data_IF_855958577491
#
_entry.id   IF_855958577491
#
_cell.length_a   1.000
_cell.length_b   1.000
_cell.length_c   1.000
_cell.angle_alpha   90.00
_cell.angle_beta   90.00
_cell.angle_gamma   90.00
#
_symmetry.space_group_name_H-M   'P 1'
#
loop_
_entity.id
_entity.type
_entity.pdbx_description
1 polymer ?
#
# COMPACT_ATOMS: atom_id res chain seq x y z
N UNK A 1 26.10 12.97 50.03
CA UNK A 1 24.97 12.34 50.02
C UNK A 1 23.66 12.55 48.99
N UNK A 2 23.43 13.62 48.44
CA UNK A 2 22.92 14.58 47.65
C UNK A 2 23.23 13.85 46.57
N UNK A 3 24.23 13.99 45.83
CA UNK A 3 24.93 13.64 44.46
C UNK A 3 24.49 12.12 44.21
N UNK A 4 24.47 11.19 45.14
CA UNK A 4 24.34 9.84 45.04
C UNK A 4 23.23 9.41 44.50
N UNK A 5 22.35 10.12 45.23
CA UNK A 5 20.74 9.84 44.98
C UNK A 5 20.04 10.90 44.09
N UNK A 6 20.54 11.84 43.17
CA UNK A 6 20.43 12.27 41.91
C UNK A 6 20.80 11.40 40.56
N UNK A 7 22.21 10.96 41.19
CA UNK A 7 22.31 10.15 39.66
C UNK A 7 21.40 8.51 39.99
N UNK A 8 21.36 8.09 40.90
CA UNK A 8 20.22 6.88 41.08
C UNK A 8 18.88 7.49 40.64
N UNK A 9 18.41 8.74 40.72
CA UNK A 9 17.21 8.88 40.47
C UNK A 9 17.19 9.07 38.50
N UNK A 10 18.24 9.67 38.24
CA UNK A 10 18.75 9.56 36.56
C UNK A 10 19.26 8.31 35.78
N UNK A 11 19.36 7.41 36.15
CA UNK A 11 19.48 6.05 35.72
C UNK A 11 18.38 5.68 36.25
N UNK A 12 17.45 5.74 36.83
CA UNK A 12 16.06 4.59 36.70
C UNK A 12 15.50 5.56 36.07
N UNK A 13 15.24 6.69 35.91
CA UNK A 13 14.46 7.76 34.81
C UNK A 13 14.61 6.82 32.74
N UNK A 14 16.36 6.86 32.85
CA UNK A 14 16.51 6.25 31.70
C UNK A 14 15.78 4.53 31.79
N UNK A 15 15.80 3.79 32.39
CA UNK A 15 15.78 2.73 32.50
C UNK A 15 14.32 2.59 32.35
N UNK A 16 13.18 3.41 32.70
CA UNK A 16 11.41 3.45 32.35
C UNK A 16 11.34 4.14 30.98
N UNK A 17 12.60 5.07 30.67
CA UNK A 17 12.42 5.47 29.32
C UNK A 17 12.94 4.35 28.28
N UNK A 18 13.56 3.51 28.67
CA UNK A 18 13.94 2.40 27.38
C UNK A 18 13.09 1.29 27.87
N UNK A 19 12.64 0.85 28.76
CA UNK A 19 11.54 0.07 29.16
C UNK A 19 9.87 0.01 28.23
N UNK A 20 9.86 1.78 28.43
CA UNK A 20 8.73 2.06 27.50
C UNK A 20 8.68 2.08 26.00
N UNK A 21 10.42 2.65 25.47
CA UNK A 21 10.50 2.44 23.96
C UNK A 21 10.74 1.00 23.86
N UNK A 22 11.19 0.44 24.53
CA UNK A 22 11.55 -1.24 24.14
C UNK A 22 9.92 -2.28 24.00
N UNK A 23 8.96 -1.56 24.93
CA UNK A 23 7.69 -2.23 25.29
C UNK A 23 6.61 -1.46 23.59
N UNK A 24 7.03 -0.44 23.60
CA UNK A 24 6.54 0.58 22.22
C UNK A 24 6.68 -0.20 20.98
N UNK A 25 8.08 -0.65 20.83
CA UNK A 25 8.46 -1.23 19.30
C UNK A 25 8.00 -2.48 19.30
N UNK A 26 7.73 -3.25 20.62
CA UNK A 26 7.24 -5.18 20.27
C UNK A 26 5.72 -4.66 19.60
N UNK A 27 5.15 -3.69 20.91
CA UNK A 27 3.36 -3.26 19.53
C UNK A 27 3.16 -3.18 18.56
N UNK A 28 4.36 -1.81 18.20
CA UNK A 28 4.05 -1.64 16.74
C UNK A 28 4.80 -2.98 15.87
N UNK A 29 6.41 -4.10 15.97
CA UNK A 29 6.22 -4.80 15.64
C UNK A 29 5.01 -6.08 15.06
N UNK A 30 4.16 -6.47 16.20
CA UNK A 30 3.28 -7.09 16.37
C UNK A 30 2.04 -6.14 15.80
N UNK A 31 1.90 -5.30 15.74
CA UNK A 31 0.77 -4.61 14.33
C UNK A 31 1.66 -4.61 12.98
N UNK A 32 2.69 -4.59 12.30
CA UNK A 32 2.97 -4.65 11.35
C UNK A 32 2.91 -6.08 10.92
N UNK A 33 3.50 -6.94 11.99
CA UNK A 33 3.09 -8.42 11.47
C UNK A 33 1.61 -9.05 11.38
N UNK A 34 0.77 -8.52 11.69
CA UNK A 34 -0.50 -8.83 11.60
C UNK A 34 -0.84 -8.73 10.01
N UNK A 35 -0.60 -6.87 9.64
CA UNK A 35 -1.46 -6.64 8.87
C UNK A 35 -0.79 -7.18 7.53
N UNK A 36 0.79 -7.77 7.81
CA UNK A 36 1.50 -8.52 6.45
C UNK A 36 0.95 -9.78 6.86
N UNK A 37 0.01 -10.20 7.66
CA UNK A 37 -0.61 -11.96 7.29
C UNK A 37 -2.56 -11.70 6.77
N UNK A 38 -2.35 -10.20 7.33
CA UNK A 38 -3.91 -9.88 6.23
C UNK A 38 -3.46 -9.84 4.67
N UNK A 39 -2.53 -9.28 4.33
CA UNK A 39 -2.38 -9.06 3.17
C UNK A 39 -2.28 -10.40 2.67
N UNK A 40 -0.99 -11.04 2.57
CA UNK A 40 -1.27 -12.23 2.40
C UNK A 40 -1.99 -13.25 2.50
N UNK A 41 -2.81 -13.46 3.10
CA UNK A 41 -3.88 -14.25 3.44
C UNK A 41 -5.06 -13.83 2.36
N UNK A 42 -5.28 -12.46 1.72
CA UNK A 42 -6.35 -11.80 1.16
C UNK A 42 -6.09 -11.77 -0.15
N UNK A 43 -4.32 -12.40 -0.55
CA UNK A 43 -3.68 -12.17 -2.40
C UNK A 43 -3.75 -13.95 -1.89
N UNK A 44 -3.69 -14.62 -1.21
CA UNK A 44 -4.09 -16.45 -1.59
C UNK A 44 -5.95 -16.99 -2.07
N UNK A 45 -6.46 -16.14 -1.56
CA UNK A 45 -7.90 -16.00 -1.91
C UNK A 45 -8.01 -16.11 -3.73
N UNK A 46 -8.91 -16.78 -3.89
CA UNK A 46 -9.47 -16.82 -5.25
C UNK A 46 -9.82 -15.50 -5.31
N UNK A 47 -10.04 -14.50 -6.81
CA UNK A 47 -10.05 -13.24 -7.01
C UNK A 47 -11.56 -13.02 -6.81
N UNK A 48 -12.57 -12.20 -6.44
CA UNK A 48 -14.01 -11.92 -6.29
C UNK A 48 -14.36 -10.98 -6.95
N UNK A 49 -15.35 -11.02 -7.88
CA UNK A 49 -16.15 -9.96 -8.32
C UNK A 49 -16.28 -9.12 -7.62
N UNK A 50 -16.33 -7.44 -7.81
CA UNK A 50 -16.05 -6.68 -7.46
C UNK A 50 -17.80 -5.60 -6.98
N UNK A 51 -18.33 -6.34 -7.52
CA UNK A 51 -19.64 -6.23 -7.86
C UNK A 51 -20.12 -7.13 -6.37
N UNK A 52 -20.04 -7.80 -6.40
CA UNK A 52 -20.31 -9.06 -5.22
C UNK A 52 -19.93 -8.92 -3.98
N UNK A 53 -18.65 -8.19 -3.52
CA UNK A 53 -17.33 -7.85 -2.66
C UNK A 53 -17.72 -7.28 -1.64
N UNK A 54 -17.96 -7.31 -0.74
CA UNK A 54 -18.04 -5.99 0.61
C UNK A 54 -16.81 -5.23 0.84
N UNK A 55 -16.98 -3.93 -0.26
CA UNK A 55 -15.23 -3.16 0.10
C UNK A 55 -14.47 -3.01 1.21
N UNK A 56 -13.82 -4.33 1.19
CA UNK A 56 -12.67 -4.36 2.18
C UNK A 56 -11.38 -4.00 1.33
N UNK A 57 -10.74 -3.21 2.70
CA UNK A 57 -9.24 -3.27 1.89
C UNK A 57 -8.14 -4.75 1.85
N UNK A 58 -7.38 -4.54 1.07
CA UNK A 58 -6.26 -5.87 0.17
C UNK A 58 -7.48 -6.91 -0.41
N UNK A 59 -8.86 -6.49 -0.41
CA UNK A 59 -9.64 -7.61 -1.01
C UNK A 59 -9.03 -7.96 -2.97
N UNK A 60 -8.19 -9.06 -3.09
CA UNK A 60 -8.21 -9.63 -4.30
C UNK A 60 -9.73 -9.83 -5.50
N UNK A 61 -9.42 -8.77 -6.13
CA UNK A 61 -10.63 -8.22 -6.92
C UNK A 61 -10.37 -9.28 -8.50
N UNK A 62 -11.46 -8.89 -9.27
CA UNK A 62 -11.73 -9.70 -10.52
C UNK A 62 -12.72 -8.94 -11.17
N UNK A 63 -12.54 -8.18 -12.22
CA UNK A 63 -13.70 -6.83 -12.60
C UNK A 63 -13.29 -6.47 -14.07
N UNK A 64 -14.56 -5.88 -14.85
CA UNK A 64 -13.90 -5.25 -16.29
C UNK A 64 -14.34 -3.97 -16.18
N UNK A 65 -13.92 -2.87 -16.70
CA UNK A 65 -14.05 -1.58 -16.75
C UNK A 65 -13.36 -1.12 -17.89
N UNK A 66 -13.86 0.22 -18.23
CA UNK A 66 -13.36 1.10 -19.18
C UNK A 66 -12.40 1.87 -18.52
N UNK A 67 -11.05 2.18 -18.87
CA UNK A 67 -9.83 2.73 -18.63
C UNK A 67 -10.09 4.03 -19.73
N UNK A 68 -9.41 5.35 -19.14
CA UNK A 68 -9.60 6.88 -19.51
C UNK A 68 -8.15 6.62 -19.76
N UNK A 69 -7.37 6.22 -21.07
CA UNK A 69 -6.05 6.30 -21.13
C UNK A 69 -5.75 8.02 -21.40
N UNK A 70 -6.54 8.70 -21.70
CA UNK A 70 -6.33 10.32 -21.77
C UNK A 70 -5.78 11.10 -20.82
N UNK A 71 -6.34 10.81 -19.48
CA UNK A 71 -6.01 10.95 -18.05
C UNK A 71 -5.46 9.84 -17.35
N UNK A 72 -4.34 9.73 -18.20
CA UNK A 72 -3.09 9.16 -17.49
C UNK A 72 -2.30 9.63 -16.59
N UNK A 73 -1.86 9.43 -15.36
CA UNK A 73 -1.26 10.03 -14.33
C UNK A 73 0.34 9.34 -14.26
N UNK A 74 1.39 9.93 -14.42
CA UNK A 74 2.51 9.20 -13.90
C UNK A 74 3.29 9.84 -12.68
N UNK A 75 3.38 8.88 -11.71
CA UNK A 75 3.69 9.33 -10.64
C UNK A 75 5.05 8.37 -10.32
N UNK A 76 6.17 9.79 -10.06
CA UNK A 76 7.44 9.26 -9.64
C UNK A 76 7.76 8.50 -8.57
N UNK A 77 8.36 6.77 -8.84
CA UNK A 77 8.68 5.90 -8.08
C UNK A 77 9.70 5.07 -8.35
N UNK A 78 11.02 4.68 -7.26
CA UNK A 78 11.78 3.95 -7.26
C UNK A 78 11.24 2.73 -7.41
N UNK A 79 11.44 1.28 -8.31
CA UNK A 79 11.65 0.17 -8.09
C UNK A 79 12.23 -0.63 -6.68
N UNK A 80 11.68 -1.70 -6.62
CA UNK A 80 12.36 -2.48 -5.62
C UNK A 80 13.87 -2.39 -5.61
N UNK A 81 14.69 -2.51 -6.88
CA UNK A 81 15.84 -2.10 -6.91
C UNK A 81 16.57 -1.15 -6.76
N UNK A 82 15.59 -0.14 -6.31
CA UNK A 82 16.16 1.56 -6.13
C UNK A 82 16.22 2.56 -7.59
N UNK A 83 15.79 1.75 -9.03
CA UNK A 83 15.67 2.06 -10.29
C UNK A 83 14.86 3.20 -10.76
N UNK A 84 14.70 4.58 -10.96
CA UNK A 84 13.89 5.10 -11.07
C UNK A 84 13.16 5.02 -12.16
N UNK A 85 11.68 5.43 -11.89
CA UNK A 85 10.56 5.22 -12.99
C UNK A 85 9.70 5.81 -12.70
N UNK A 86 8.70 5.56 -13.45
CA UNK A 86 6.90 5.70 -12.48
C UNK A 86 6.09 4.99 -12.68
N UNK A 87 5.43 4.69 -11.57
CA UNK A 87 3.94 4.20 -11.74
C UNK A 87 2.76 4.91 -12.62
N UNK A 88 2.06 4.03 -13.48
CA UNK A 88 1.05 4.63 -14.72
C UNK A 88 -0.43 4.24 -13.49
N UNK A 89 -1.31 5.48 -13.31
CA UNK A 89 -2.25 5.81 -12.91
C UNK A 89 -3.33 6.29 -13.65
N UNK A 90 -4.68 5.70 -13.76
CA UNK A 90 -5.54 6.43 -14.75
C UNK A 90 -7.07 5.76 -14.13
N UNK A 91 -7.63 6.67 -14.64
CA UNK A 91 -9.32 6.63 -14.18
C UNK A 91 -9.81 5.27 -15.04
N UNK A 92 -10.59 4.67 -14.08
CA UNK A 92 -11.16 3.28 -14.62
C UNK A 92 -12.98 3.38 -13.95
N UNK A 93 -13.63 3.47 -15.05
CA UNK A 93 -14.93 3.16 -14.55
C UNK A 93 -15.18 2.10 -14.75
N UNK A 94 -15.99 1.24 -13.69
CA UNK A 94 -16.58 -0.06 -13.10
C UNK A 94 -18.07 0.62 -12.53
N UNK A 95 -19.06 -0.45 -13.24
CA UNK A 95 -20.41 -0.16 -12.90
C UNK A 95 -20.92 1.32 -12.67
N UNK A 96 -20.41 1.89 -13.72
CA UNK A 96 -20.87 3.76 -13.39
C UNK A 96 -20.26 4.04 -12.38
N UNK A 97 -19.13 3.52 -11.53
CA UNK A 97 -18.71 4.25 -10.76
C UNK A 97 -16.83 4.28 -11.21
N UNK A 98 -16.22 5.26 -10.27
CA UNK A 98 -15.28 5.81 -10.64
C UNK A 98 -14.02 5.47 -9.59
N UNK A 99 -12.94 4.24 -10.21
CA UNK A 99 -11.98 3.87 -9.55
C UNK A 99 -10.56 4.11 -9.67
N UNK A 100 -9.45 4.50 -9.22
CA UNK A 100 -8.07 5.32 -9.63
C UNK A 100 -7.59 3.63 -9.36
N UNK A 101 -7.32 2.69 -10.65
CA UNK A 101 -5.95 1.94 -11.21
C UNK A 101 -4.95 2.13 -11.63
N UNK A 102 -3.73 1.90 -10.79
CA UNK A 102 -2.62 1.49 -10.37
C UNK A 102 -2.05 0.27 -11.27
N UNK A 103 -1.16 0.47 -12.83
CA UNK A 103 -1.12 -0.84 -13.94
C UNK A 103 0.07 -0.62 -13.17
N UNK A 104 0.91 -0.44 -12.22
CA UNK A 104 2.81 -0.98 -12.06
C UNK A 104 3.38 0.54 -12.67
N UNK A 105 4.65 -0.27 -12.53
CA UNK A 105 5.61 0.53 -12.58
C UNK A 105 6.50 0.40 -14.02
N UNK A 106 6.75 1.77 -14.68
CA UNK A 106 7.62 1.19 -15.64
C UNK A 106 9.02 2.35 -15.76
N UNK A 107 9.81 1.85 -16.77
CA UNK A 107 10.79 3.27 -16.26
C UNK A 107 10.71 4.01 -17.31
N UNK A 108 11.90 4.96 -16.95
CA UNK A 108 11.72 6.44 -17.92
C UNK A 108 11.71 6.54 -19.09
N UNK A 109 12.19 5.33 -19.95
CA UNK A 109 12.46 5.60 -21.23
C UNK A 109 11.20 4.77 -21.96
N UNK A 110 10.28 4.22 -21.29
CA UNK A 110 8.82 3.97 -21.87
C UNK A 110 7.43 5.18 -21.40
N UNK A 111 7.89 6.34 -20.88
CA UNK A 111 6.86 6.97 -20.58
C UNK A 111 6.49 7.69 -21.85
N UNK A 112 4.88 7.49 -22.06
CA UNK A 112 4.13 8.12 -22.95
C UNK A 112 4.50 7.08 -24.42
N UNK A 113 5.07 5.77 -24.39
CA UNK A 113 4.95 4.94 -25.49
C UNK A 113 3.45 4.42 -25.38
N UNK A 114 2.86 4.15 -26.83
CA UNK A 114 1.88 3.32 -27.38
C UNK A 114 1.85 1.57 -26.66
N UNK A 115 2.77 0.78 -26.56
CA UNK A 115 2.51 -0.29 -25.20
C UNK A 115 2.24 -0.09 -24.12
N UNK A 116 2.22 0.99 -23.47
CA UNK A 116 2.02 1.33 -21.95
C UNK A 116 0.23 0.99 -22.28
N UNK A 117 -0.45 1.44 -23.18
CA UNK A 117 -1.89 1.40 -23.39
C UNK A 117 -2.56 0.01 -24.00
N UNK A 118 -1.76 -0.64 -24.39
CA UNK A 118 -1.89 -2.17 -24.36
C UNK A 118 -2.49 -3.22 -23.31
N UNK A 119 -3.55 -2.68 -22.33
CA UNK A 119 -3.95 -3.67 -21.49
C UNK A 119 -5.10 -4.08 -21.64
N UNK A 120 -5.68 -5.13 -21.21
CA UNK A 120 -7.14 -6.16 -21.15
C UNK A 120 -8.14 -5.62 -20.05
N UNK A 121 -8.84 -4.96 -20.93
CA UNK A 121 -9.76 -4.04 -19.70
C UNK A 121 -10.94 -4.81 -19.23
N UNK A 122 -10.76 -6.33 -20.37
CA UNK A 122 -12.45 -7.51 -20.07
C UNK A 122 -11.93 -8.25 -18.77
N UNK A 123 -10.31 -8.21 -18.21
CA UNK A 123 -10.21 -9.33 -17.03
C UNK A 123 -9.02 -8.27 -16.57
N UNK A 124 -9.26 -7.49 -15.94
CA UNK A 124 -8.75 -7.11 -14.70
C UNK A 124 -8.38 -7.73 -12.91
N UNK A 125 -7.15 -8.34 -13.16
CA UNK A 125 -7.55 -8.72 -11.47
C UNK A 125 -6.41 -7.94 -10.92
N UNK A 126 -6.90 -7.25 -10.15
CA UNK A 126 -6.19 -6.40 -8.77
C UNK A 126 -6.50 -6.47 -7.32
N UNK A 127 -5.78 -5.89 -6.69
CA UNK A 127 -5.82 -5.71 -5.11
C UNK A 127 -6.80 -4.11 -5.22
N UNK A 128 -8.12 -4.54 -4.32
CA UNK A 128 -8.83 -3.47 -3.65
C UNK A 128 -8.04 -2.48 -2.46
N UNK A 129 -7.79 -1.39 -2.89
CA UNK A 129 -7.09 -0.19 -1.65
C UNK A 129 -8.02 0.41 -1.46
N UNK A 130 -8.71 0.39 -0.10
CA UNK A 130 -9.86 2.04 -0.12
C UNK A 130 -9.01 2.75 0.55
N UNK A 131 -9.33 3.97 0.29
CA UNK A 131 -8.64 5.30 0.93
C UNK A 131 -9.22 5.90 2.11
N UNK A 132 -8.46 5.63 2.98
CA UNK A 132 -8.95 5.96 4.36
C UNK A 132 -9.14 7.61 4.49
N UNK A 133 -10.75 8.29 4.62
CA UNK A 133 -11.10 8.99 5.27
C UNK A 133 -10.02 9.16 6.32
N UNK A 134 -9.12 10.27 6.24
CA UNK A 134 -8.41 10.50 7.97
C UNK A 134 -9.65 11.71 8.65
#
# INVERSE_FOLDING_TARGET
>A
MKHKFLFSVFIIFFILVFIGLGTWQIIRLNWKNNLILEIENSLKNPPVELAQSKKENFLKIKTSGFIDFDKQIYLYNLNDSGTPGFEVINPITIEDEDYLINRGWIPFEKKGTQEINLFDQKNIIGTLKLQGRK
#
